data_IF_580657191419
#
_entry.id   IF_580657191419
#
_cell.length_a   1.000
_cell.length_b   1.000
_cell.length_c   1.000
_cell.angle_alpha   90.00
_cell.angle_beta   90.00
_cell.angle_gamma   90.00
#
_symmetry.space_group_name_H-M   'P 1'
#
loop_
_entity.id
_entity.type
_entity.pdbx_description
1 polymer ?
#
# COMPACT_ATOMS: atom_id res chain seq x y z
N UNK A 1 16.59 27.79 4.00
CA UNK A 1 15.63 26.58 3.65
C UNK A 1 16.29 26.02 4.65
N UNK A 2 14.70 25.24 4.72
CA UNK A 2 15.08 24.60 6.35
C UNK A 2 15.41 23.20 5.89
N UNK A 3 16.76 22.58 6.76
CA UNK A 3 17.42 21.89 6.60
C UNK A 3 16.71 21.05 7.31
N UNK A 4 16.01 19.43 6.33
CA UNK A 4 15.80 18.28 7.25
C UNK A 4 16.86 17.93 7.97
N UNK A 5 16.76 17.57 9.16
CA UNK A 5 17.43 17.06 10.08
C UNK A 5 17.98 15.67 10.03
N UNK A 6 17.52 14.81 9.43
CA UNK A 6 17.99 13.66 8.41
C UNK A 6 17.73 13.99 6.83
N UNK A 7 18.96 13.34 6.52
CA UNK A 7 19.34 13.10 4.96
C UNK A 7 17.78 12.35 4.00
N UNK A 8 17.25 12.23 3.33
CA UNK A 8 16.62 11.70 2.39
C UNK A 8 15.12 11.62 2.93
N UNK A 9 15.22 12.69 3.86
CA UNK A 9 13.25 12.59 4.31
C UNK A 9 13.00 14.37 3.60
N UNK A 10 11.36 13.85 3.78
CA UNK A 10 10.84 15.28 2.92
C UNK A 10 10.82 16.36 4.12
N UNK A 11 11.28 17.91 3.63
CA UNK A 11 11.83 18.75 4.08
C UNK A 11 10.66 19.24 5.30
N UNK A 12 9.49 18.62 4.93
CA UNK A 12 8.05 19.26 5.32
C UNK A 12 7.76 18.27 7.02
N UNK A 13 8.24 17.30 6.85
CA UNK A 13 8.49 16.13 8.02
C UNK A 13 8.58 16.53 9.45
N UNK A 14 8.24 16.87 10.05
CA UNK A 14 8.30 17.44 11.54
C UNK A 14 7.76 16.50 12.61
N UNK A 15 8.84 15.83 13.42
CA UNK A 15 8.76 15.49 15.07
C UNK A 15 9.15 15.80 15.93
N UNK A 16 8.24 15.74 16.75
CA UNK A 16 8.86 16.44 18.20
C UNK A 16 9.83 15.24 18.96
N UNK A 17 9.73 13.99 18.17
CA UNK A 17 10.59 12.80 18.59
C UNK A 17 12.10 13.07 17.98
N UNK A 18 13.18 12.67 18.63
CA UNK A 18 14.63 13.28 17.78
C UNK A 18 15.58 12.10 17.99
N UNK A 19 15.00 10.90 17.18
CA UNK A 19 15.78 9.65 17.99
C UNK A 19 17.09 10.49 16.79
N UNK A 20 18.18 8.80 17.02
CA UNK A 20 19.17 8.97 16.49
C UNK A 20 19.78 8.88 14.76
N UNK A 21 20.34 9.84 14.55
CA UNK A 21 20.62 9.96 12.77
C UNK A 21 21.07 8.76 12.13
N UNK A 22 21.33 7.64 12.60
CA UNK A 22 22.00 6.29 12.69
C UNK A 22 20.61 4.93 12.27
N UNK A 23 19.40 5.56 13.37
CA UNK A 23 18.28 4.44 13.11
C UNK A 23 17.50 5.03 12.10
N UNK A 24 17.60 6.76 11.72
CA UNK A 24 16.52 6.89 11.07
C UNK A 24 17.42 6.31 9.29
N UNK A 25 18.79 6.72 9.59
CA UNK A 25 19.08 6.45 8.17
C UNK A 25 18.96 4.94 7.38
N UNK A 26 19.23 3.94 8.59
CA UNK A 26 18.54 2.71 8.61
C UNK A 26 17.69 1.86 7.55
N UNK A 27 16.46 2.94 8.81
CA UNK A 27 15.08 2.40 9.17
C UNK A 27 14.22 2.96 8.58
N UNK A 28 14.26 4.25 8.19
CA UNK A 28 13.33 5.36 7.05
C UNK A 28 12.51 4.71 6.44
N UNK A 29 12.92 3.62 5.60
CA UNK A 29 12.16 2.71 4.89
C UNK A 29 11.08 1.69 5.61
N UNK A 30 11.77 1.05 6.68
CA UNK A 30 10.88 0.10 6.68
C UNK A 30 9.87 1.22 8.03
N UNK A 31 9.96 2.32 8.89
CA UNK A 31 9.37 3.34 9.19
C UNK A 31 8.13 3.88 8.23
N UNK A 32 8.52 4.07 7.28
CA UNK A 32 7.53 4.53 6.28
C UNK A 32 6.10 3.78 5.74
N UNK A 33 6.43 2.57 5.99
CA UNK A 33 5.57 1.50 5.36
C UNK A 33 5.21 0.96 6.94
N UNK A 34 5.96 0.60 7.43
CA UNK A 34 5.29 -0.05 8.87
C UNK A 34 5.62 0.53 10.59
N UNK A 35 5.95 1.83 10.24
CA UNK A 35 5.82 2.68 11.65
C UNK A 35 6.61 1.56 12.84
N UNK A 36 6.35 2.02 13.79
CA UNK A 36 7.03 1.48 15.03
C UNK A 36 6.74 0.25 15.60
N UNK A 37 5.98 -0.06 15.08
CA UNK A 37 5.40 -1.91 16.06
C UNK A 37 6.82 -2.52 16.48
N UNK A 38 7.74 -2.44 15.03
CA UNK A 38 8.71 -3.79 15.22
C UNK A 38 9.79 -3.36 16.32
N UNK A 39 10.32 -2.37 16.37
CA UNK A 39 10.85 -1.28 17.31
C UNK A 39 10.30 -1.06 18.51
N UNK A 40 9.33 -1.11 18.83
CA UNK A 40 8.37 -1.37 20.13
C UNK A 40 8.53 -2.60 20.86
N UNK A 41 8.41 -3.55 19.86
CA UNK A 41 8.78 -4.92 20.38
C UNK A 41 10.19 -5.29 21.02
N UNK A 42 11.36 -5.07 20.07
CA UNK A 42 12.30 -4.90 20.11
C UNK A 42 13.34 -4.00 21.66
N UNK A 43 12.54 -2.82 21.91
CA UNK A 43 12.43 -2.32 22.84
C UNK A 43 12.15 -2.80 24.08
N UNK A 44 10.93 -3.66 24.20
CA UNK A 44 10.48 -4.38 24.95
C UNK A 44 11.32 -5.55 25.45
N UNK A 45 11.82 -6.13 24.35
CA UNK A 45 12.65 -7.49 24.77
C UNK A 45 14.27 -7.20 25.19
N UNK A 46 14.65 -5.58 24.90
CA UNK A 46 16.31 -5.35 25.02
C UNK A 46 15.91 -5.15 26.85
N UNK A 47 14.72 -3.95 27.38
CA UNK A 47 14.39 -3.93 28.53
C UNK A 47 14.05 -5.39 29.36
N UNK A 48 13.47 -6.17 29.23
CA UNK A 48 13.93 -7.68 29.75
C UNK A 48 14.63 -8.01 29.83
N UNK A 49 15.44 -8.07 28.55
CA UNK A 49 17.31 -8.65 28.80
C UNK A 49 17.94 -8.09 29.86
N UNK A 50 17.94 -6.47 29.63
CA UNK A 50 18.51 -5.74 31.12
C UNK A 50 18.25 -5.80 32.36
N UNK A 51 16.72 -6.50 32.62
CA UNK A 51 16.09 -6.95 33.80
C UNK A 51 17.13 -8.02 34.41
N UNK A 52 16.91 -9.31 32.98
CA UNK A 52 17.61 -10.64 33.53
C UNK A 52 19.22 -10.68 33.76
N UNK A 53 19.72 -9.49 32.94
CA UNK A 53 21.24 -9.52 33.05
C UNK A 53 21.67 -8.47 34.78
N UNK A 54 20.36 -8.14 35.09
CA UNK A 54 20.51 -7.36 36.16
C UNK A 54 20.27 -8.18 37.86
N UNK A 55 19.38 -8.97 37.22
CA UNK A 55 19.39 -10.32 38.80
C UNK A 55 20.22 -11.32 38.23
N UNK A 56 20.62 -11.54 37.04
CA UNK A 56 22.08 -12.60 37.09
C UNK A 56 22.60 -12.05 37.97
N UNK A 57 23.53 -10.68 37.79
CA UNK A 57 24.63 -10.34 38.50
C UNK A 57 24.28 -9.94 39.91
N UNK A 58 23.12 -10.23 40.16
CA UNK A 58 23.04 -9.87 41.80
C UNK A 58 22.53 -11.35 42.31
N UNK A 59 22.34 -12.72 41.34
CA UNK A 59 22.73 -13.93 42.33
C UNK A 59 24.00 -14.23 42.15
N UNK A 60 24.77 -14.11 41.15
CA UNK A 60 26.36 -14.29 41.23
C UNK A 60 27.43 -13.44 41.59
N UNK A 61 26.69 -12.79 42.74
CA UNK A 61 27.65 -11.44 43.36
C UNK A 61 28.38 -12.29 43.98
N UNK A 62 28.48 -13.42 44.84
CA UNK A 62 29.69 -13.51 45.62
C UNK A 62 30.09 -15.02 45.14
N UNK A 63 30.01 -15.31 43.48
CA UNK A 63 30.72 -16.44 42.80
C UNK A 63 31.49 -15.81 42.06
N UNK A 64 30.97 -15.02 40.88
CA UNK A 64 32.43 -14.40 40.18
C UNK A 64 32.93 -13.76 40.48
N UNK A 65 33.67 -13.57 39.81
CA UNK A 65 35.08 -12.13 40.22
C UNK A 65 34.36 -10.26 39.80
N UNK A 66 34.86 -9.90 40.27
CA UNK A 66 33.86 -8.35 40.47
C UNK A 66 34.57 -7.98 38.91
N UNK A 67 35.42 -8.29 37.97
CA UNK A 67 34.92 -7.79 36.41
C UNK A 67 34.30 -8.37 35.77
N UNK A 68 33.59 -9.96 35.64
CA UNK A 68 32.52 -10.50 35.16
C UNK A 68 31.47 -9.82 35.56
N UNK A 69 30.96 -9.74 37.16
CA UNK A 69 30.12 -8.65 37.62
C UNK A 69 29.99 -7.48 37.02
N UNK A 70 30.63 -6.60 36.81
CA UNK A 70 30.96 -5.35 36.63
C UNK A 70 30.39 -5.17 34.78
N UNK A 71 30.92 -6.37 33.91
CA UNK A 71 30.78 -6.40 32.67
C UNK A 71 29.04 -7.18 32.63
N UNK A 72 28.45 -7.67 33.17
CA UNK A 72 26.43 -7.87 33.57
C UNK A 72 26.28 -6.42 33.66
N UNK A 73 26.86 -5.92 34.71
CA UNK A 73 25.78 -4.51 34.78
C UNK A 73 26.05 -2.95 33.28
N UNK A 74 27.56 -2.90 33.16
CA UNK A 74 27.52 -2.82 31.80
C UNK A 74 26.46 -3.08 31.07
N UNK A 75 26.67 -4.48 30.45
CA UNK A 75 25.35 -4.62 29.31
C UNK A 75 24.21 -4.72 29.47
N UNK A 76 24.00 -4.53 31.01
CA UNK A 76 22.19 -4.06 31.34
C UNK A 76 22.11 -2.59 30.99
N UNK A 77 23.13 -1.69 31.36
CA UNK A 77 22.97 -0.05 31.29
C UNK A 77 22.83 -0.15 29.57
N UNK A 78 23.92 -0.61 28.78
CA UNK A 78 23.88 -0.79 27.75
C UNK A 78 22.17 -1.19 26.81
N UNK A 79 22.06 -2.30 27.14
CA UNK A 79 20.46 -2.46 27.06
C UNK A 79 19.29 -1.66 27.01
N UNK A 80 19.40 -1.45 28.44
CA UNK A 80 18.96 0.00 28.61
C UNK A 80 18.83 1.06 28.06
N UNK A 81 20.14 1.86 27.70
CA UNK A 81 20.09 2.78 27.00
C UNK A 81 19.50 2.24 25.28
N UNK A 82 19.47 1.01 24.90
CA UNK A 82 19.12 0.73 23.40
C UNK A 82 17.70 0.77 22.98
N UNK A 83 16.81 0.58 24.76
CA UNK A 83 15.30 0.40 24.71
C UNK A 83 14.94 1.65 24.68
N UNK A 84 15.34 2.51 25.54
CA UNK A 84 15.07 4.14 25.68
C UNK A 84 15.07 4.35 23.88
N UNK A 85 16.53 4.64 23.40
CA UNK A 85 16.74 4.93 21.82
C UNK A 85 15.68 4.67 20.94
N UNK A 86 15.34 3.18 21.05
CA UNK A 86 14.65 2.64 20.03
C UNK A 86 12.80 2.78 20.73
N UNK A 87 12.48 2.87 21.25
CA UNK A 87 11.38 3.84 21.55
C UNK A 87 11.00 5.34 21.64
N UNK A 88 11.83 6.00 21.73
CA UNK A 88 12.09 6.93 20.64
C UNK A 88 12.07 6.94 19.75
N UNK A 89 12.50 5.96 18.79
CA UNK A 89 12.50 5.47 17.45
C UNK A 89 11.11 5.20 17.05
N UNK A 90 10.88 4.11 17.59
CA UNK A 90 9.31 3.82 16.88
C UNK A 90 8.19 5.12 17.21
N UNK A 91 8.32 5.75 18.41
CA UNK A 91 7.32 7.19 18.00
C UNK A 91 7.69 8.13 17.10
N UNK A 92 8.48 8.07 16.81
CA UNK A 92 9.23 9.02 15.41
C UNK A 92 8.89 8.24 14.21
N UNK A 93 8.83 6.69 13.96
CA UNK A 93 8.26 6.02 13.07
C UNK A 93 6.85 5.98 13.24
N UNK A 94 5.86 5.87 14.11
CA UNK A 94 4.74 6.04 13.72
C UNK A 94 4.56 7.36 12.80
N UNK A 95 5.04 8.35 13.21
CA UNK A 95 4.48 9.59 12.83
C UNK A 95 5.37 9.66 11.57
N UNK A 96 6.13 8.89 11.11
CA UNK A 96 6.62 9.25 9.83
C UNK A 96 5.79 8.20 8.63
N UNK A 97 5.23 7.46 9.21
CA UNK A 97 4.23 6.35 8.16
C UNK A 97 3.22 7.39 8.06
N UNK A 98 2.45 7.64 9.27
CA UNK A 98 1.63 8.67 9.51
C UNK A 98 1.29 9.71 8.42
N UNK A 99 2.36 10.48 8.29
CA UNK A 99 2.76 11.54 7.39
C UNK A 99 3.02 11.25 5.79
N UNK A 100 3.66 9.77 5.91
CA UNK A 100 3.86 9.04 4.52
C UNK A 100 2.29 9.03 4.18
N UNK A 101 1.47 8.06 4.92
CA UNK A 101 0.47 7.51 4.08
C UNK A 101 -0.44 8.86 3.78
N UNK A 102 -0.76 9.88 4.35
CA UNK A 102 -1.69 11.02 4.28
C UNK A 102 -1.01 11.68 2.82
N UNK A 103 0.44 11.63 2.68
CA UNK A 103 0.59 12.15 1.44
C UNK A 103 0.28 11.39 0.67
N UNK A 104 0.50 9.99 0.61
CA UNK A 104 0.14 8.92 -0.52
C UNK A 104 -1.36 9.33 -0.43
N UNK A 105 -2.13 9.56 0.25
CA UNK A 105 -3.54 9.87 -0.02
C UNK A 105 -3.99 10.85 -0.90
N UNK A 106 -3.23 11.77 -0.33
CA UNK A 106 -3.50 13.21 -1.33
C UNK A 106 -2.65 12.99 -2.90
N UNK A 107 -2.10 12.66 -2.95
CA UNK A 107 -1.06 12.04 -4.59
C UNK A 107 -2.33 11.42 -5.18
N UNK A 108 -3.01 10.36 -4.82
CA UNK A 108 -3.64 9.44 -5.14
C UNK A 108 -4.93 9.97 -5.62
N UNK A 109 -4.95 10.82 -4.19
CA UNK A 109 -7.02 11.81 -4.88
C UNK A 109 -7.11 12.60 -5.47
N UNK A 110 -5.79 13.46 -5.92
CA UNK A 110 -5.20 14.17 -7.01
C UNK A 110 -5.45 13.80 -7.91
N UNK A 111 -4.54 12.49 -7.98
CA UNK A 111 -4.66 11.54 -9.58
C UNK A 111 -5.75 11.27 -9.98
N UNK A 112 -6.28 10.54 -9.28
CA UNK A 112 -8.07 10.15 -9.29
C UNK A 112 -8.79 11.36 -10.16
N UNK A 113 -8.63 12.57 -9.02
CA UNK A 113 -9.67 13.66 -9.49
C UNK A 113 -9.05 14.13 -10.95
N UNK A 114 -7.62 14.43 -10.92
CA UNK A 114 -7.41 14.51 -12.46
C UNK A 114 -7.53 13.69 -13.38
N UNK A 115 -7.85 12.05 -13.56
CA UNK A 115 -8.37 11.19 -14.38
C UNK A 115 -10.38 11.55 -14.22
N UNK A 116 -10.75 11.49 -13.21
CA UNK A 116 -11.86 11.96 -13.60
C UNK A 116 -13.13 13.52 -14.53
N UNK A 117 -11.74 14.04 -14.24
CA UNK A 117 -12.04 15.22 -15.04
C UNK A 117 -11.64 15.56 -15.98
N UNK A 118 -10.43 14.32 -16.44
CA UNK A 118 -9.63 14.21 -17.82
C UNK A 118 -10.96 13.11 -18.66
N UNK A 119 -11.50 12.21 -17.92
CA UNK A 119 -12.13 11.05 -18.32
C UNK A 119 -13.87 11.48 -18.95
N UNK A 120 -14.55 12.21 -17.86
CA UNK A 120 -16.06 12.77 -17.94
C UNK A 120 -16.42 14.04 -17.71
N UNK A 121 -15.08 15.11 -17.67
CA UNK A 121 -15.35 16.40 -17.57
C UNK A 121 -16.77 16.65 -16.86
N UNK A 122 -17.32 17.13 -16.87
CA UNK A 122 -18.79 17.51 -16.53
C UNK A 122 -19.82 16.58 -16.81
N UNK A 123 -19.52 15.46 -17.75
CA UNK A 123 -20.91 14.71 -18.01
C UNK A 123 -21.48 13.57 -17.03
N UNK A 124 -22.09 13.61 -15.99
CA UNK A 124 -22.63 12.59 -14.59
C UNK A 124 -23.33 11.40 -15.46
N UNK A 125 -23.67 11.40 -16.66
CA UNK A 125 -23.80 10.01 -17.39
C UNK A 125 -22.64 8.85 -17.67
N UNK A 126 -21.95 9.91 -18.51
CA UNK A 126 -20.84 9.33 -18.67
C UNK A 126 -19.94 8.75 -17.31
N UNK A 127 -19.88 9.37 -16.43
CA UNK A 127 -19.31 8.77 -15.27
C UNK A 127 -20.10 7.38 -14.46
N UNK A 128 -21.39 7.43 -14.41
CA UNK A 128 -22.44 6.64 -13.80
C UNK A 128 -22.53 5.39 -15.19
N UNK A 129 -22.38 5.81 -16.43
CA UNK A 129 -22.11 4.60 -17.07
C UNK A 129 -20.85 3.85 -16.71
N UNK A 130 -19.96 4.76 -16.86
CA UNK A 130 -18.39 3.43 -16.30
C UNK A 130 -18.51 2.99 -15.37
N UNK A 131 -19.19 3.65 -13.97
CA UNK A 131 -19.34 2.94 -12.95
C UNK A 131 -19.95 1.75 -13.26
N UNK A 132 -21.16 1.50 -13.57
CA UNK A 132 -22.10 0.83 -14.34
C UNK A 132 -21.34 -0.53 -14.78
N UNK A 133 -20.39 -0.36 -15.83
CA UNK A 133 -19.74 -1.31 -16.79
C UNK A 133 -19.09 -1.91 -15.89
N UNK A 134 -17.93 -1.28 -14.70
CA UNK A 134 -16.86 -1.88 -13.57
C UNK A 134 -17.65 -2.84 -13.17
N UNK A 135 -18.71 -2.34 -12.72
CA UNK A 135 -20.03 -3.35 -11.87
C UNK A 135 -20.66 -4.42 -12.24
N UNK A 136 -20.79 -4.13 -13.60
CA UNK A 136 -21.28 -5.00 -15.16
C UNK A 136 -20.10 -5.92 -14.88
N UNK A 137 -18.95 -5.66 -15.31
CA UNK A 137 -17.85 -7.10 -15.13
C UNK A 137 -17.10 -7.33 -14.59
N UNK A 138 -18.55 -7.50 -12.98
CA UNK A 138 -17.66 -8.08 -12.02
C UNK A 138 -18.72 -8.81 -11.84
N UNK A 139 -19.79 -9.31 -12.41
CA UNK A 139 -20.61 -10.46 -12.50
C UNK A 139 -20.35 -11.21 -13.35
N UNK A 140 -20.86 -12.58 -13.19
CA UNK A 140 -20.38 -13.76 -14.49
C UNK A 140 -21.04 -13.14 -15.96
N UNK A 141 -22.33 -12.57 -15.41
CA UNK A 141 -23.01 -12.20 -17.03
C UNK A 141 -22.63 -10.93 -17.61
N UNK A 142 -22.03 -10.30 -16.97
CA UNK A 142 -21.11 -9.03 -17.75
C UNK A 142 -19.62 -9.60 -17.91
N UNK A 143 -18.59 -10.19 -17.38
CA UNK A 143 -17.73 -10.96 -17.72
C UNK A 143 -18.01 -11.56 -19.04
N UNK A 144 -19.09 -12.05 -19.25
CA UNK A 144 -19.59 -13.10 -20.47
C UNK A 144 -19.27 -11.88 -21.58
N UNK A 145 -20.44 -11.06 -21.55
CA UNK A 145 -20.39 -9.85 -22.26
C UNK A 145 -19.33 -9.30 -22.87
N UNK A 146 -18.56 -8.56 -21.76
CA UNK A 146 -16.95 -8.61 -22.01
C UNK A 146 -16.39 -9.13 -22.81
N UNK A 147 -16.22 -10.72 -22.43
CA UNK A 147 -15.35 -11.14 -23.40
C UNK A 147 -15.98 -11.65 -24.52
N UNK A 148 -17.37 -11.90 -25.13
CA UNK A 148 -17.71 -11.61 -26.20
C UNK A 148 -17.11 -10.38 -27.14
N UNK A 149 -17.19 -9.34 -26.43
CA UNK A 149 -16.55 -8.08 -27.26
C UNK A 149 -15.08 -8.42 -27.03
N UNK A 150 -14.07 -8.57 -26.50
CA UNK A 150 -12.55 -9.08 -26.49
C UNK A 150 -12.07 -9.81 -27.29
N UNK A 151 -12.81 -11.09 -27.87
CA UNK A 151 -12.74 -12.10 -28.58
C UNK A 151 -13.37 -11.53 -30.01
N UNK A 152 -14.25 -10.64 -30.05
CA UNK A 152 -14.02 -10.55 -31.14
C UNK A 152 -13.68 -9.44 -32.11
N UNK A 153 -12.65 -8.75 -31.62
CA UNK A 153 -11.77 -7.89 -31.45
C UNK A 153 -10.56 -7.55 -31.24
N UNK A 154 -9.91 -8.90 -30.44
CA UNK A 154 -8.56 -9.26 -29.88
C UNK A 154 -8.61 -10.83 -30.18
N UNK A 155 -7.99 -11.12 -31.79
CA UNK A 155 -7.29 -12.16 -31.36
C UNK A 155 -6.64 -13.10 -30.21
N UNK A 156 -6.04 -12.17 -30.17
CA UNK A 156 -4.67 -13.08 -28.99
C UNK A 156 -5.10 -13.41 -27.46
N UNK A 157 -6.45 -13.31 -27.40
CA UNK A 157 -7.39 -14.42 -26.31
C UNK A 157 -8.49 -15.39 -27.21
N UNK A 158 -7.80 -15.97 -28.23
CA UNK A 158 -8.92 -16.91 -28.81
C UNK A 158 -8.08 -18.10 -28.02
N UNK A 159 -9.51 -18.90 -27.63
CA UNK A 159 -9.86 -20.22 -26.48
C UNK A 159 -9.91 -19.59 -25.48
N UNK A 160 -9.94 -18.46 -25.14
CA UNK A 160 -10.67 -18.50 -23.72
C UNK A 160 -12.22 -18.07 -23.79
N UNK A 161 -13.05 -18.95 -22.99
CA UNK A 161 -14.47 -18.73 -22.83
C UNK A 161 -14.51 -17.50 -22.44
N UNK A 162 -15.53 -16.86 -22.70
CA UNK A 162 -16.90 -15.99 -22.87
C UNK A 162 -17.02 -15.45 -21.26
N UNK A 163 -17.30 -16.37 -20.37
CA UNK A 163 -17.40 -16.57 -19.23
C UNK A 163 -16.02 -16.34 -18.07
N UNK A 164 -14.96 -16.63 -18.48
CA UNK A 164 -13.36 -16.33 -18.28
C UNK A 164 -12.69 -15.30 -18.75
N UNK A 165 -13.45 -14.06 -18.93
CA UNK A 165 -12.66 -12.58 -18.84
C UNK A 165 -13.25 -12.07 -17.24
N UNK A 166 -12.44 -10.96 -17.00
CA UNK A 166 -12.90 -10.92 -15.71
C UNK A 166 -11.99 -9.19 -15.83
N UNK A 167 -11.90 -7.97 -15.82
CA UNK A 167 -11.17 -7.17 -15.01
C UNK A 167 -10.10 -7.01 -14.27
N UNK A 168 -8.77 -6.73 -14.49
CA UNK A 168 -7.69 -6.59 -13.41
C UNK A 168 -7.98 -5.78 -12.35
N UNK A 169 -7.07 -6.09 -11.78
CA UNK A 169 -6.41 -4.74 -10.52
C UNK A 169 -7.21 -5.09 -9.37
N UNK A 170 -6.77 -3.84 -8.59
CA UNK A 170 -7.34 -3.82 -7.29
C UNK A 170 -8.71 -3.07 -6.75
N UNK A 171 -9.96 -3.45 -7.60
CA UNK A 171 -11.07 -2.42 -8.01
C UNK A 171 -11.65 -2.57 -6.16
N UNK A 172 -11.29 -2.72 -5.32
CA UNK A 172 -12.29 -3.07 -3.81
C UNK A 172 -11.55 -1.61 -3.05
N UNK A 173 -10.44 -1.54 -3.57
CA UNK A 173 -9.57 -0.40 -2.31
C UNK A 173 -10.56 1.23 -3.07
N UNK A 174 -10.42 1.77 -1.50
CA UNK A 174 -11.51 3.29 -1.69
C UNK A 174 -10.12 3.76 -1.08
N UNK A 175 -10.52 5.07 -1.69
CA UNK A 175 -10.04 6.69 -0.95
C UNK A 175 -10.49 6.71 0.42
N UNK A 176 -10.23 7.22 1.42
CA UNK A 176 -10.52 7.50 2.76
C UNK A 176 -10.79 9.24 2.70
N UNK A 177 -11.81 9.12 2.62
CA UNK A 177 -13.10 10.70 2.57
C UNK A 177 -12.85 10.82 1.33
N UNK A 178 -12.77 10.24 0.24
CA UNK A 178 -12.97 10.89 -1.43
C UNK A 178 -14.82 10.45 -1.54
N UNK A 179 -15.33 11.69 -2.66
CA UNK A 179 -16.54 11.39 -3.11
C UNK A 179 -16.45 9.85 -4.26
N UNK A 180 -17.75 9.54 -4.85
CA UNK A 180 -18.07 8.20 -5.46
C UNK A 180 -17.45 8.57 -6.85
N UNK A 181 -17.33 9.78 -7.62
CA UNK A 181 -16.74 9.99 -8.63
C UNK A 181 -15.16 9.74 -8.31
N UNK A 182 -14.63 10.64 -7.54
CA UNK A 182 -12.89 10.20 -6.89
C UNK A 182 -12.53 8.92 -7.45
N UNK A 183 -13.54 8.38 -5.92
CA UNK A 183 -13.33 6.72 -5.93
C UNK A 183 -13.47 5.50 -7.30
N UNK A 184 -14.52 5.92 -7.91
CA UNK A 184 -14.68 5.27 -9.20
C UNK A 184 -13.66 5.54 -10.49
N UNK A 185 -13.09 7.15 -10.21
CA UNK A 185 -11.66 7.04 -11.06
C UNK A 185 -10.69 6.45 -10.78
N UNK A 186 -10.36 6.21 -9.12
CA UNK A 186 -9.41 5.39 -8.35
C UNK A 186 -9.27 4.42 -8.83
N UNK A 187 -10.56 3.22 -8.68
CA UNK A 187 -10.71 2.15 -9.30
C UNK A 187 -10.35 2.32 -10.44
N UNK A 188 -10.73 2.84 -11.69
CA UNK A 188 -10.06 2.71 -12.69
C UNK A 188 -8.53 3.19 -12.65
N UNK A 189 -7.58 3.89 -12.10
CA UNK A 189 -6.30 3.87 -12.12
C UNK A 189 -6.11 2.24 -11.30
N UNK A 190 -6.55 2.12 -10.69
CA UNK A 190 -5.82 0.57 -10.28
C UNK A 190 -6.42 -1.10 -11.45
N UNK A 191 -6.62 -0.41 -12.54
CA UNK A 191 -6.67 -1.45 -13.66
C UNK A 191 -5.64 -1.62 -13.91
N UNK A 192 -5.31 -2.66 -14.31
CA UNK A 192 -3.67 -2.92 -14.96
C UNK A 192 -3.94 -2.34 -16.25
N UNK A 193 -2.39 -1.83 -16.65
CA UNK A 193 -2.39 -1.17 -18.02
C UNK A 193 -2.60 -1.88 -19.43
N UNK A 194 -2.38 -3.04 -19.05
CA UNK A 194 -2.41 -4.36 -20.61
C UNK A 194 -3.18 -5.31 -19.70
N UNK A 195 -3.94 -5.79 -20.60
CA UNK A 195 -4.64 -7.22 -21.12
C UNK A 195 -3.41 -8.20 -20.74
N UNK A 196 -3.97 -9.35 -20.36
CA UNK A 196 -3.09 -10.84 -20.46
C UNK A 196 -4.56 -11.74 -20.31
N UNK A 197 -3.71 -12.47 -20.42
CA UNK A 197 -3.66 -14.32 -20.38
C UNK A 197 -3.40 -15.31 -19.59
N UNK A 198 -3.95 -15.77 -19.19
CA UNK A 198 -2.87 -17.28 -18.41
C UNK A 198 -3.85 -18.58 -17.84
N UNK A 199 -2.98 -19.38 -17.59
CA UNK A 199 -3.65 -20.27 -17.75
C UNK A 199 -4.24 -20.97 -15.91
N UNK A 200 -5.30 -21.26 -15.35
CA UNK A 200 -5.18 -22.00 -14.27
C UNK A 200 -4.56 -23.15 -13.77
N UNK A 201 -4.54 -23.61 -12.55
CA UNK A 201 -4.01 -25.15 -12.62
C UNK A 201 -4.67 -26.06 -12.61
N UNK A 202 -6.39 -25.65 -13.27
CA UNK A 202 -7.13 -26.35 -13.84
C UNK A 202 -7.15 -27.26 -15.08
N UNK A 203 -6.32 -26.48 -15.83
CA UNK A 203 -5.89 -26.16 -17.10
C UNK A 203 -6.95 -24.85 -17.95
N UNK A 204 -7.62 -24.91 -17.30
CA UNK A 204 -8.64 -23.69 -17.58
C UNK A 204 -7.94 -22.30 -18.30
N UNK A 205 -8.33 -21.94 -19.09
CA UNK A 205 -7.73 -20.29 -19.65
C UNK A 205 -8.55 -19.27 -19.29
N UNK A 206 -7.88 -18.15 -18.75
CA UNK A 206 -8.67 -17.13 -18.01
C UNK A 206 -7.44 -15.54 -18.89
N UNK A 207 -8.67 -14.82 -18.93
CA UNK A 207 -8.17 -13.91 -19.31
C UNK A 207 -8.35 -11.99 -18.73
N UNK A 208 -7.82 -11.64 -17.86
CA UNK A 208 -7.40 -10.45 -17.11
C UNK A 208 -7.54 -8.98 -17.69
N UNK A 209 -8.18 -8.38 -18.11
CA UNK A 209 -8.60 -7.23 -18.91
C UNK A 209 -7.99 -5.94 -18.14
N UNK A 210 -7.15 -5.13 -18.52
CA UNK A 210 -6.40 -4.42 -18.06
C UNK A 210 -7.50 -3.12 -19.04
N UNK A 211 -6.61 -2.09 -18.74
CA UNK A 211 -7.12 -0.58 -19.45
C UNK A 211 -6.91 -0.18 -20.79
N UNK A 212 -6.64 -1.24 -21.24
CA UNK A 212 -5.98 -1.03 -23.11
C UNK A 212 -7.25 -1.62 -23.55
N UNK A 213 -7.81 -2.76 -23.04
CA UNK A 213 -9.03 -2.71 -23.34
C UNK A 213 -10.57 -2.48 -23.26
N UNK A 214 -10.41 -2.41 -21.23
CA UNK A 214 -11.41 -1.45 -21.00
C UNK A 214 -12.16 -0.37 -21.36
N UNK A 215 -10.98 0.44 -21.96
CA UNK A 215 -11.65 1.98 -22.66
C UNK A 215 -12.46 1.14 -23.61
N UNK A 216 -11.87 0.75 -24.49
CA UNK A 216 -12.59 0.29 -26.09
C UNK A 216 -14.20 -0.43 -25.84
N UNK A 217 -13.82 -1.08 -24.89
CA UNK A 217 -15.59 -1.36 -23.98
C UNK A 217 -15.95 -0.45 -24.02
N UNK A 218 -15.98 0.24 -23.33
CA UNK A 218 -16.59 1.42 -22.72
C UNK A 218 -16.73 2.26 -23.93
N UNK A 219 -16.33 2.67 -24.64
CA UNK A 219 -16.41 3.27 -26.07
C UNK A 219 -17.21 2.97 -26.66
N UNK A 220 -17.26 1.07 -26.83
CA UNK A 220 -18.42 0.40 -27.41
C UNK A 220 -19.51 0.83 -27.38
N UNK A 221 -20.10 0.49 -25.68
CA UNK A 221 -21.08 0.76 -24.64
C UNK A 221 -21.62 1.84 -24.46
N UNK A 222 -21.01 3.08 -24.84
CA UNK A 222 -21.36 4.45 -25.42
C UNK A 222 -21.61 4.68 -26.93
N UNK A 223 -21.45 4.30 -27.85
CA UNK A 223 -22.28 4.17 -29.00
C UNK A 223 -23.06 3.31 -29.73
N UNK A 224 -23.07 2.11 -28.27
CA UNK A 224 -24.84 1.35 -28.84
C UNK A 224 -25.73 2.05 -27.81
N UNK A 225 -25.17 3.29 -26.65
CA UNK A 225 -26.36 3.70 -26.01
C UNK A 225 -26.73 5.00 -27.04
N UNK A 226 -25.95 5.70 -27.61
CA UNK A 226 -26.34 6.68 -28.60
C UNK A 226 -26.81 6.29 -29.99
N UNK A 227 -26.83 4.89 -30.14
CA UNK A 227 -27.49 4.14 -31.36
C UNK A 227 -29.24 3.99 -31.35
N UNK A 228 -29.25 3.62 -29.81
CA UNK A 228 -30.53 3.38 -29.49
C UNK A 228 -31.50 4.37 -28.61
N UNK A 229 -31.03 5.99 -29.22
CA UNK A 229 -31.58 6.96 -28.82
C UNK A 229 -32.20 7.94 -30.18
#
# INVERSE_FOLDING_TARGET
MATSTYPGLPADFKSRHKPSADLVERHATTAKYHGGASFKSKASAAKRSATTLRKTADELKDTVSAADLQALQRAAQVLDRQAEDLAVFARWADQYKDFSDQRRLEDDTASARALAQARWGDDPAAHQLDRQLMDECDSLIGGEKLGLFVLKNYPRFAGVKPENFMLSGYRSTRLDGADERTNTAHCIISIDARSSRYERASGESMAMIGRDIFDAYVAHRRAEKANLK
#
